data_IF_576208836998
#
_entry.id   IF_576208836998
#
_cell.length_a   1.000
_cell.length_b   1.000
_cell.length_c   1.000
_cell.angle_alpha   90.00
_cell.angle_beta   90.00
_cell.angle_gamma   90.00
#
_symmetry.space_group_name_H-M   'P 1'
#
loop_
_entity.id
_entity.type
_entity.pdbx_description
1 polymer ?
#
# COMPACT_ATOMS: atom_id res chain seq x y z
N UNK A 1 23.54 4.52 17.95
CA UNK A 1 23.19 4.57 16.70
C UNK A 1 21.56 4.85 16.28
N UNK A 2 21.06 6.32 16.62
CA UNK A 2 19.73 6.98 16.46
C UNK A 2 19.75 6.54 14.70
N UNK A 3 19.23 5.52 14.73
CA UNK A 3 18.31 5.47 13.01
C UNK A 3 16.94 6.44 13.16
N UNK A 4 17.43 7.77 12.62
CA UNK A 4 15.82 8.15 12.68
C UNK A 4 15.09 7.32 11.95
N UNK A 5 13.99 7.22 12.91
CA UNK A 5 12.77 6.24 12.44
C UNK A 5 12.32 6.22 11.32
N UNK A 6 12.47 7.72 10.75
CA UNK A 6 11.61 8.73 9.46
C UNK A 6 12.50 8.05 8.45
N UNK A 7 13.76 7.73 8.51
CA UNK A 7 14.35 7.47 7.37
C UNK A 7 14.05 6.01 6.56
N UNK A 8 13.33 5.01 7.23
CA UNK A 8 13.03 3.73 6.85
C UNK A 8 12.12 3.92 5.80
N UNK A 9 12.91 3.11 4.75
CA UNK A 9 12.28 2.83 3.25
C UNK A 9 10.56 2.34 2.96
N UNK A 10 10.08 3.44 2.25
CA UNK A 10 8.53 3.47 2.36
C UNK A 10 8.40 1.93 2.09
N UNK A 11 7.03 1.19 2.95
CA UNK A 11 6.44 -0.39 3.31
C UNK A 11 5.53 -0.75 2.21
N UNK A 12 5.44 -1.49 1.50
CA UNK A 12 4.31 -2.00 0.75
C UNK A 12 3.45 -2.86 1.61
N UNK A 13 1.98 -2.19 2.05
CA UNK A 13 1.00 -2.34 2.76
C UNK A 13 -0.41 -2.85 2.64
N UNK A 14 -1.23 -3.71 3.07
CA UNK A 14 -0.82 -4.41 4.16
C UNK A 14 0.21 -5.82 3.63
N UNK A 15 -0.03 -5.64 2.56
CA UNK A 15 0.61 -7.06 1.59
C UNK A 15 1.76 -7.75 2.12
N UNK A 16 2.00 -8.89 2.16
CA UNK A 16 3.55 -9.51 2.15
C UNK A 16 3.70 -9.72 0.80
N UNK A 17 4.97 -9.85 0.65
CA UNK A 17 5.24 -9.69 -0.90
C UNK A 17 5.09 -10.87 -1.59
N UNK A 18 4.23 -10.78 -2.85
CA UNK A 18 3.89 -11.41 -3.51
C UNK A 18 3.77 -10.44 -5.18
N UNK A 19 2.94 -10.91 -5.88
CA UNK A 19 2.71 -10.13 -7.00
C UNK A 19 2.29 -9.18 -7.56
N UNK A 20 1.21 -8.35 -6.32
CA UNK A 20 1.27 -7.44 -6.15
C UNK A 20 2.24 -6.09 -5.80
N UNK A 21 3.15 -6.80 -5.33
CA UNK A 21 4.61 -5.72 -4.94
C UNK A 21 4.80 -5.04 -6.82
N UNK A 22 4.89 -5.90 -7.53
CA UNK A 22 4.67 -5.51 -8.95
C UNK A 22 4.26 -4.41 -9.34
N UNK A 23 3.30 -3.81 -8.97
CA UNK A 23 2.28 -2.75 -9.12
C UNK A 23 3.03 -1.67 -8.62
N UNK A 24 3.46 -1.40 -7.79
CA UNK A 24 4.41 -0.54 -6.91
C UNK A 24 5.43 0.02 -7.88
N UNK A 25 5.45 -0.06 -9.38
CA UNK A 25 7.23 0.33 -9.93
C UNK A 25 6.90 1.84 -9.77
N UNK A 26 5.98 2.60 -9.45
CA UNK A 26 5.84 4.42 -9.99
C UNK A 26 6.60 4.75 -8.35
N UNK A 27 5.79 3.82 -7.12
CA UNK A 27 5.91 4.24 -5.77
C UNK A 27 8.04 3.69 -5.80
N UNK A 28 8.54 2.78 -6.29
CA UNK A 28 9.77 3.01 -6.30
C UNK A 28 10.57 4.09 -7.04
N UNK A 29 9.57 4.33 -8.05
CA UNK A 29 10.54 5.59 -8.91
C UNK A 29 10.66 6.66 -8.46
N UNK A 30 9.74 7.01 -7.25
CA UNK A 30 9.19 7.97 -6.39
C UNK A 30 10.33 7.63 -5.18
N UNK A 31 10.40 7.16 -4.46
CA UNK A 31 11.09 6.57 -2.91
C UNK A 31 12.67 6.42 -3.20
N UNK A 32 12.70 5.54 -4.24
CA UNK A 32 14.03 4.84 -4.78
C UNK A 32 14.45 3.45 -4.29
N UNK A 33 13.78 3.58 -3.33
CA UNK A 33 13.55 2.34 -2.19
C UNK A 33 12.07 1.75 -1.88
N UNK A 34 12.36 0.22 -1.63
CA UNK A 34 10.94 -0.05 -1.20
C UNK A 34 11.04 -1.35 -0.01
N UNK A 35 10.16 -0.97 0.73
CA UNK A 35 10.63 -2.67 1.44
C UNK A 35 9.36 -3.40 1.37
N UNK A 36 9.07 -4.56 1.71
CA UNK A 36 8.20 -5.56 1.64
C UNK A 36 8.03 -6.66 2.81
N UNK A 37 7.05 -6.91 3.06
CA UNK A 37 6.68 -7.40 4.26
C UNK A 37 6.74 -8.97 3.98
N UNK A 38 7.43 -9.36 4.53
CA UNK A 38 7.85 -11.25 4.23
C UNK A 38 6.78 -11.89 5.06
N UNK A 39 6.30 -13.05 4.55
CA UNK A 39 5.82 -13.88 5.39
C UNK A 39 6.70 -14.29 6.60
N UNK A 40 5.88 -15.01 6.97
CA UNK A 40 7.23 -15.25 8.89
C UNK A 40 7.60 -16.20 8.40
N UNK A 41 8.62 -16.31 7.38
CA UNK A 41 9.18 -17.49 6.49
C UNK A 41 10.17 -17.87 7.85
N UNK A 42 11.41 -17.05 8.83
CA UNK A 42 12.01 -17.93 9.53
C UNK A 42 12.00 -18.32 10.98
N UNK A 43 10.33 -18.18 10.95
CA UNK A 43 10.39 -18.30 12.95
C UNK A 43 9.95 -19.49 13.02
N UNK A 44 10.47 -20.60 13.99
CA UNK A 44 10.12 -21.86 14.48
C UNK A 44 9.15 -21.40 15.04
N UNK A 45 8.86 -21.03 16.28
CA UNK A 45 8.05 -21.03 17.17
C UNK A 45 6.48 -20.67 17.24
N UNK A 46 6.31 -19.44 16.30
CA UNK A 46 4.98 -19.38 16.03
C UNK A 46 4.04 -20.67 14.66
N UNK A 47 4.91 -21.18 14.29
CA UNK A 47 4.12 -22.21 13.30
C UNK A 47 4.28 -23.66 14.12
N UNK A 48 4.95 -23.73 15.27
CA UNK A 48 4.70 -25.17 16.13
C UNK A 48 3.48 -24.48 17.24
N UNK A 49 3.80 -23.17 17.59
CA UNK A 49 2.18 -23.11 18.19
C UNK A 49 1.29 -23.33 17.58
N UNK A 50 0.96 -23.18 16.65
CA UNK A 50 -0.01 -22.57 15.64
C UNK A 50 -0.74 -24.29 15.46
N UNK A 51 0.69 -25.32 15.06
CA UNK A 51 0.43 -27.18 14.52
C UNK A 51 -0.12 -27.37 15.62
N UNK A 52 0.28 -26.79 17.27
CA UNK A 52 -0.01 -27.60 18.71
C UNK A 52 -1.55 -27.33 18.54
N UNK A 53 -2.07 -26.27 18.94
CA UNK A 53 -3.05 -25.23 19.15
C UNK A 53 -4.00 -26.36 18.36
N UNK A 54 -3.55 -26.07 16.46
CA UNK A 54 -4.83 -26.65 15.56
C UNK A 54 -5.20 -28.22 15.87
N UNK A 55 -3.97 -29.40 15.72
CA UNK A 55 -3.65 -30.25 16.24
C UNK A 55 -4.62 -30.57 17.64
N UNK A 56 -4.50 -29.48 18.32
CA UNK A 56 -5.01 -30.10 19.53
C UNK A 56 -6.79 -29.82 19.38
N UNK A 57 -6.96 -29.02 18.29
CA UNK A 57 -8.92 -29.04 17.84
C UNK A 57 -9.06 -30.23 17.34
N UNK A 58 -8.34 -30.34 16.31
CA UNK A 58 -8.82 -31.57 15.77
C UNK A 58 -9.07 -32.69 16.48
N UNK A 59 -8.19 -33.19 17.31
CA UNK A 59 -8.28 -34.32 18.20
C UNK A 59 -9.53 -34.05 19.32
N UNK A 60 -10.30 -33.07 19.77
CA UNK A 60 -10.95 -32.96 20.23
C UNK A 60 -12.28 -32.38 19.88
N UNK A 61 -12.24 -32.66 18.07
CA UNK A 61 -13.43 -31.88 17.64
C UNK A 61 -13.78 -30.59 17.82
N UNK A 62 -13.01 -30.13 17.95
CA UNK A 62 -13.55 -28.28 18.23
C UNK A 62 -14.15 -27.27 17.27
N UNK A 63 -14.92 -26.80 17.33
CA UNK A 63 -15.55 -25.96 15.74
C UNK A 63 -14.75 -25.36 15.09
N UNK A 64 -13.36 -24.83 16.09
CA UNK A 64 -12.00 -23.96 15.12
C UNK A 64 -11.18 -24.93 14.31
N UNK A 65 -11.53 -26.33 14.16
CA UNK A 65 -10.55 -26.89 13.44
C UNK A 65 -10.43 -27.17 12.16
N UNK A 66 -11.19 -26.66 11.40
CA UNK A 66 -11.18 -26.00 10.09
C UNK A 66 -10.86 -25.03 9.72
N UNK A 67 -11.17 -24.00 10.48
CA UNK A 67 -10.16 -22.30 10.15
C UNK A 67 -8.82 -22.80 9.98
N UNK A 68 -8.53 -23.64 11.37
CA UNK A 68 -6.87 -23.94 11.17
C UNK A 68 -6.39 -24.51 10.66
N UNK A 69 -6.88 -25.75 9.69
CA UNK A 69 -6.73 -26.19 8.43
C UNK A 69 -6.28 -25.34 7.23
N UNK A 70 -7.81 -24.26 7.23
CA UNK A 70 -7.74 -23.53 5.96
C UNK A 70 -6.42 -22.64 5.84
N UNK A 71 -6.30 -21.80 7.61
CA UNK A 71 -5.06 -21.22 7.46
C UNK A 71 -3.86 -21.70 7.50
N UNK A 72 -3.35 -22.92 7.71
CA UNK A 72 -2.06 -23.74 7.42
C UNK A 72 -2.18 -24.05 5.74
N UNK A 73 -3.12 -23.93 5.51
CA UNK A 73 -2.75 -24.55 4.06
C UNK A 73 -3.00 -23.16 3.71
N UNK A 74 -3.58 -21.95 3.21
CA UNK A 74 -2.89 -21.01 3.12
C UNK A 74 -1.58 -20.56 3.32
N UNK A 75 -1.59 -20.58 4.22
CA UNK A 75 0.28 -20.01 4.99
C UNK A 75 1.02 -21.17 4.41
N UNK A 76 1.03 -21.97 3.78
CA UNK A 76 1.34 -22.60 2.78
C UNK A 76 1.76 -21.90 1.71
N UNK A 77 0.80 -21.65 0.81
CA UNK A 77 0.85 -20.88 -0.64
C UNK A 77 1.30 -19.60 -0.53
N UNK A 78 1.20 -18.86 0.62
CA UNK A 78 1.94 -17.56 0.87
C UNK A 78 3.72 -17.60 1.30
N UNK A 79 3.84 -18.63 1.50
CA UNK A 79 5.24 -18.85 1.41
C UNK A 79 5.61 -19.22 0.70
N UNK A 80 5.10 -20.09 -0.40
CA UNK A 80 5.43 -20.36 -2.00
C UNK A 80 5.51 -19.62 -2.57
N UNK A 81 4.61 -18.08 -2.77
CA UNK A 81 4.73 -17.40 -3.37
C UNK A 81 5.88 -16.46 -3.59
N UNK A 82 5.92 -16.33 -1.99
CA UNK A 82 7.00 -15.38 -1.44
C UNK A 82 8.18 -15.60 -1.50
N UNK A 83 8.34 -17.04 -1.96
CA UNK A 83 10.04 -17.22 -2.45
C UNK A 83 10.20 -17.19 -3.74
N UNK A 84 8.87 -17.50 -4.63
CA UNK A 84 9.02 -17.29 -6.38
C UNK A 84 8.74 -15.72 -6.39
N UNK A 85 8.44 -14.40 -5.56
CA UNK A 85 8.10 -13.46 -5.53
C UNK A 85 9.78 -12.87 -5.57
N UNK A 86 10.55 -13.37 -4.51
CA UNK A 86 11.73 -13.17 -3.95
C UNK A 86 12.80 -13.20 -5.05
N UNK A 87 12.69 -14.60 -5.40
CA UNK A 87 13.64 -14.63 -6.82
C UNK A 87 13.56 -13.38 -7.99
N UNK A 88 12.08 -13.64 -8.32
CA UNK A 88 11.79 -12.73 -9.62
C UNK A 88 12.16 -11.14 -9.16
N UNK A 89 11.77 -10.66 -7.89
CA UNK A 89 12.34 -9.31 -7.71
C UNK A 89 13.85 -9.05 -7.54
N UNK A 90 14.87 -9.94 -7.30
CA UNK A 90 16.32 -10.54 -6.92
C UNK A 90 16.95 -9.38 -7.73
N UNK A 91 16.51 -8.91 -8.98
CA UNK A 91 17.77 -8.11 -10.21
C UNK A 91 17.41 -6.33 -9.50
N UNK A 92 16.43 -6.20 -8.92
CA UNK A 92 16.08 -4.62 -8.36
C UNK A 92 17.17 -4.76 -7.44
N UNK A 93 17.72 -5.46 -6.65
CA UNK A 93 18.97 -5.55 -5.76
C UNK A 93 18.21 -4.91 -4.38
N UNK A 94 19.56 -3.73 -3.79
CA UNK A 94 19.26 -2.96 -2.72
C UNK A 94 17.87 -1.98 -2.73
N UNK A 95 17.17 -2.00 -4.06
CA UNK A 95 16.13 -1.25 -4.15
C UNK A 95 14.67 -1.48 -3.16
N UNK A 96 14.50 -3.16 -3.19
CA UNK A 96 13.64 -3.80 -2.68
C UNK A 96 14.55 -4.44 -1.39
N UNK A 97 14.19 -3.42 0.13
CA UNK A 97 14.08 -4.00 1.02
C UNK A 97 12.93 -5.10 1.70
N UNK A 98 13.87 -6.34 2.34
CA UNK A 98 12.93 -7.09 2.51
C UNK A 98 12.75 -7.02 4.57
N UNK A 99 11.40 -6.19 4.89
CA UNK A 99 10.98 -6.25 6.41
C UNK A 99 10.16 -7.54 6.83
N UNK A 100 10.25 -7.73 8.37
CA UNK A 100 9.52 -8.30 8.86
C UNK A 100 9.14 -7.82 9.25
N UNK A 101 7.57 -7.50 8.44
CA UNK A 101 6.35 -6.51 9.19
C UNK A 101 5.29 -7.36 9.93
N UNK A 102 5.30 -7.72 11.12
CA UNK A 102 4.48 -8.43 11.55
C UNK A 102 4.35 -7.75 13.21
N UNK A 103 2.81 -7.30 13.35
CA UNK A 103 2.82 -6.83 14.80
C UNK A 103 1.31 -8.02 15.10
N UNK A 104 2.07 -8.77 15.88
CA UNK A 104 1.25 -9.72 16.87
C UNK A 104 0.73 -8.87 17.89
N UNK A 105 -1.01 -9.53 17.78
CA UNK A 105 -2.25 -9.01 18.29
C UNK A 105 -2.13 -9.45 19.92
N UNK A 106 -1.68 -8.98 20.80
CA UNK A 106 -2.76 -9.26 22.23
C UNK A 106 -3.77 -9.00 22.49
N UNK A 107 -4.76 -10.01 22.96
CA UNK A 107 -5.97 -9.30 22.95
C UNK A 107 -6.52 -7.38 24.05
N UNK A 108 -5.35 -7.21 24.34
CA UNK A 108 -5.58 -5.47 24.52
C UNK A 108 -5.34 -4.78 23.00
N UNK A 109 -4.57 -5.21 22.35
CA UNK A 109 -4.19 -4.59 20.79
C UNK A 109 -5.59 -5.22 19.90
N UNK A 110 -6.14 -6.06 20.12
CA UNK A 110 -7.40 -5.97 19.19
C UNK A 110 -8.89 -5.75 19.83
N UNK A 111 -8.44 -5.22 21.29
CA UNK A 111 -9.66 -4.91 21.91
C UNK A 111 -9.68 -3.29 21.81
N UNK A 112 -8.85 -2.53 21.53
CA UNK A 112 -8.68 -1.20 21.17
C UNK A 112 -9.34 -0.88 19.54
N UNK A 113 -9.84 -1.82 18.90
CA UNK A 113 -10.28 -2.00 17.51
C UNK A 113 -12.00 -1.73 17.53
N UNK A 114 -12.35 -2.26 18.83
CA UNK A 114 -14.07 -3.21 19.02
C UNK A 114 -14.66 -2.00 19.16
N UNK A 115 -14.54 -0.59 19.45
CA UNK A 115 -15.41 0.52 19.08
C UNK A 115 -16.09 0.35 17.62
N UNK A 116 -14.16 -0.03 16.88
CA UNK A 116 -15.04 0.60 15.09
C UNK A 116 -15.77 -0.68 14.70
N UNK A 117 -15.85 -1.79 15.26
CA UNK A 117 -16.17 -3.11 14.81
C UNK A 117 -17.35 -3.23 13.65
N UNK A 118 -18.46 -2.03 14.32
CA UNK A 118 -19.50 -2.27 13.71
C UNK A 118 -19.60 -1.99 11.57
N UNK A 119 -18.39 -0.67 11.65
CA UNK A 119 -18.49 -0.16 10.62
C UNK A 119 -17.66 -0.50 10.31
N UNK A 120 -16.06 -1.19 10.36
CA UNK A 120 -14.89 -1.13 9.69
C UNK A 120 -14.45 -2.73 9.84
N UNK A 121 -15.37 -3.35 10.66
CA UNK A 121 -14.97 -5.13 10.59
C UNK A 121 -15.45 -5.87 9.38
N UNK A 122 -17.08 -5.25 9.01
CA UNK A 122 -17.44 -5.88 7.19
C UNK A 122 -16.50 -5.37 5.95
N UNK A 123 -15.41 -4.34 6.39
CA UNK A 123 -15.01 -3.71 5.59
C UNK A 123 -13.62 -4.61 5.56
N UNK A 124 -13.35 -4.95 6.52
CA UNK A 124 -11.86 -5.79 6.70
C UNK A 124 -12.68 -7.10 6.29
N UNK A 125 -13.48 -7.74 6.19
CA UNK A 125 -13.86 -9.14 6.17
C UNK A 125 -13.88 -9.34 4.22
N UNK A 126 -14.66 -8.09 3.60
CA UNK A 126 -14.70 -7.89 2.07
C UNK A 126 -13.15 -7.71 1.43
N UNK A 127 -12.33 -7.47 2.42
CA UNK A 127 -11.33 -6.96 1.88
C UNK A 127 -10.58 -8.60 1.99
N UNK A 128 -10.51 -9.39 2.57
CA UNK A 128 -10.07 -10.86 2.74
C UNK A 128 -10.27 -11.33 1.19
N UNK A 129 -11.40 -11.04 0.13
CA UNK A 129 -11.65 -11.66 -1.42
C UNK A 129 -10.23 -11.33 -1.54
N UNK A 130 -9.22 -10.20 -1.33
CA UNK A 130 -7.73 -9.95 -1.85
C UNK A 130 -7.09 -11.01 -1.29
N UNK A 131 -6.44 -12.28 -2.11
CA UNK A 131 -5.70 -13.22 -1.83
C UNK A 131 -4.64 -12.87 -1.18
N UNK A 132 -3.91 -11.56 -0.97
CA UNK A 132 -2.66 -10.88 -0.38
C UNK A 132 -3.23 -10.26 0.74
N UNK A 133 -4.12 -9.87 0.85
CA UNK A 133 -4.60 -9.58 2.18
C UNK A 133 -5.54 -10.62 3.19
N UNK A 134 -6.15 -11.45 2.53
CA UNK A 134 -5.91 -12.74 2.88
C UNK A 134 -4.80 -14.03 4.00
N UNK A 135 -3.69 -13.73 2.52
CA UNK A 135 -2.40 -13.83 3.03
C UNK A 135 -1.81 -13.53 4.39
N UNK A 136 -1.91 -11.94 4.10
CA UNK A 136 -1.16 -11.28 5.60
C UNK A 136 -2.11 -11.29 6.97
N UNK A 137 -3.63 -11.27 6.67
CA UNK A 137 -4.27 -11.85 7.92
C UNK A 137 -3.75 -13.28 8.47
N UNK A 138 -3.66 -14.19 7.56
CA UNK A 138 -3.65 -15.52 7.93
C UNK A 138 -2.37 -15.71 8.52
N UNK A 139 -0.96 -14.80 8.46
CA UNK A 139 0.02 -14.35 8.70
C UNK A 139 0.11 -14.14 10.08
N UNK A 140 -0.53 -13.13 10.50
CA UNK A 140 -1.14 -12.34 11.64
C UNK A 140 -1.75 -13.67 12.62
N UNK A 141 -2.64 -14.31 11.98
CA UNK A 141 -3.37 -15.03 13.30
C UNK A 141 -2.66 -16.40 13.36
N UNK A 142 -1.89 -16.80 12.81
CA UNK A 142 -0.50 -17.43 13.07
C UNK A 142 0.36 -16.85 14.40
N UNK A 143 0.43 -15.23 14.80
CA UNK A 143 1.13 -14.57 15.32
C UNK A 143 0.20 -14.82 16.30
N UNK A 144 -1.17 -14.62 16.36
CA UNK A 144 -1.60 -14.26 17.48
C UNK A 144 -1.87 -15.80 18.58
N UNK A 145 -1.86 -16.66 17.54
CA UNK A 145 -2.14 -17.98 18.16
C UNK A 145 -1.00 -18.35 19.32
N UNK A 146 0.14 -18.00 18.56
CA UNK A 146 1.63 -17.61 19.64
C UNK A 146 1.51 -16.93 20.49
N UNK A 147 1.37 -15.94 20.51
CA UNK A 147 1.11 -14.92 21.53
C UNK A 147 -0.60 -15.47 22.44
N UNK A 148 -1.23 -15.88 22.37
CA UNK A 148 -1.95 -16.61 23.49
C UNK A 148 -1.59 -17.92 24.08
N UNK A 149 -0.81 -18.77 23.33
CA UNK A 149 0.14 -19.72 23.89
C UNK A 149 1.36 -19.00 25.02
N UNK A 150 1.52 -17.97 25.08
CA UNK A 150 2.46 -16.97 25.25
C UNK A 150 1.87 -16.80 26.59
N UNK A 151 0.40 -16.03 26.60
CA UNK A 151 -0.37 -15.61 27.72
C UNK A 151 -0.64 -16.92 28.43
N UNK A 152 -0.93 -18.13 27.95
CA UNK A 152 -1.86 -18.94 28.46
C UNK A 152 -1.00 -20.26 29.15
N UNK A 153 0.52 -19.62 29.18
CA UNK A 153 1.84 -20.78 29.45
C UNK A 153 1.86 -21.54 29.28
N UNK A 154 1.56 -21.94 27.23
CA UNK A 154 1.85 -23.31 26.90
C UNK A 154 0.48 -24.13 26.40
N UNK A 155 -0.18 -23.33 27.36
CA UNK A 155 -1.80 -24.24 27.31
C UNK A 155 -2.85 -24.32 25.96
N UNK A 156 -3.23 -25.28 25.30
CA UNK A 156 -3.31 -25.06 23.66
C UNK A 156 -5.32 -25.06 24.10
N UNK A 157 -5.41 -25.50 24.92
CA UNK A 157 -7.06 -25.78 25.64
C UNK A 157 -7.57 -24.35 26.02
N UNK A 158 -6.48 -23.35 26.62
CA UNK A 158 -7.24 -22.41 27.01
C UNK A 158 -6.83 -21.30 25.94
N UNK A 159 -6.43 -21.48 25.24
CA UNK A 159 -6.16 -20.77 23.69
C UNK A 159 -7.30 -21.04 22.60
N UNK A 160 -7.64 -22.56 22.84
CA UNK A 160 -8.70 -22.75 21.81
C UNK A 160 -9.94 -22.13 22.62
N UNK A 161 -10.10 -22.12 24.11
CA UNK A 161 -11.48 -21.38 24.71
C UNK A 161 -11.72 -20.04 24.61
N UNK A 162 -10.73 -19.17 24.55
CA UNK A 162 -9.94 -17.71 24.44
C UNK A 162 -10.45 -17.58 22.88
N UNK A 163 -10.21 -18.33 22.01
CA UNK A 163 -10.51 -17.98 20.65
C UNK A 163 -11.99 -18.22 20.45
N UNK A 164 -12.72 -19.22 20.72
CA UNK A 164 -13.83 -19.35 20.93
C UNK A 164 -14.63 -18.68 21.41
N UNK A 165 -14.35 -18.08 22.51
CA UNK A 165 -15.33 -17.07 23.36
C UNK A 165 -15.04 -15.63 22.44
N UNK A 166 -14.11 -15.74 21.59
CA UNK A 166 -14.26 -14.43 20.31
C UNK A 166 -15.26 -14.42 19.55
N UNK A 167 -14.88 -15.93 18.63
CA UNK A 167 -15.69 -16.23 17.18
C UNK A 167 -17.11 -15.64 17.97
N UNK A 168 -17.54 -15.93 19.36
CA UNK A 168 -19.19 -16.11 19.69
C UNK A 168 -19.14 -14.69 20.47
N UNK A 169 -18.02 -13.98 20.12
CA UNK A 169 -18.76 -12.49 20.35
C UNK A 169 -18.76 -11.69 19.11
N UNK A 170 -17.64 -12.43 17.98
CA UNK A 170 -17.88 -11.95 16.33
C UNK A 170 -19.39 -11.71 15.55
N UNK A 171 -19.48 -13.14 16.20
CA UNK A 171 -20.78 -13.91 15.54
C UNK A 171 -20.01 -15.21 14.45
N UNK A 172 -19.23 -14.97 13.90
CA UNK A 172 -18.49 -16.57 13.18
C UNK A 172 -16.89 -16.40 13.22
N UNK A 173 -16.57 -18.02 13.25
CA UNK A 173 -14.79 -18.29 13.32
C UNK A 173 -14.36 -17.07 12.14
N UNK A 174 -14.40 -17.32 10.93
CA UNK A 174 -13.92 -16.91 9.61
C UNK A 174 -13.92 -15.14 10.08
N UNK A 175 -14.67 -14.50 10.71
CA UNK A 175 -14.38 -13.31 11.11
C UNK A 175 -13.13 -12.83 12.37
N UNK A 176 -12.75 -13.91 12.61
CA UNK A 176 -11.22 -14.31 13.42
C UNK A 176 -9.91 -13.53 12.16
N UNK A 177 -10.40 -13.49 10.91
CA UNK A 177 -9.34 -12.98 9.71
C UNK A 177 -9.58 -12.38 9.74
N UNK A 178 -11.34 -11.72 9.72
CA UNK A 178 -11.29 -10.30 9.31
C UNK A 178 -11.07 -9.18 10.16
N UNK A 179 -10.69 -10.03 11.54
CA UNK A 179 -10.71 -8.87 13.09
C UNK A 179 -8.83 -9.25 13.04
N UNK A 180 -8.20 -10.03 12.43
CA UNK A 180 -6.62 -10.28 12.13
C UNK A 180 -5.99 -8.57 10.47
N UNK A 181 -7.19 -8.51 9.69
CA UNK A 181 -6.67 -8.01 8.77
C UNK A 181 -7.24 -6.67 9.11
N UNK A 182 -8.40 -6.08 9.77
CA UNK A 182 -8.50 -4.80 10.59
C UNK A 182 -7.30 -4.21 11.26
N UNK A 183 -6.78 -5.57 12.43
CA UNK A 183 -5.67 -4.93 13.23
C UNK A 183 -4.33 -4.43 12.47
N UNK A 184 -4.50 -5.57 11.08
CA UNK A 184 -3.25 -5.10 10.64
C UNK A 184 -3.63 -3.80 9.78
N UNK A 185 -4.70 -3.46 8.92
CA UNK A 185 -4.79 -1.99 8.49
C UNK A 185 -4.61 -0.67 9.68
N UNK A 186 -4.94 -1.07 10.75
CA UNK A 186 -4.87 -0.18 11.99
C UNK A 186 -3.28 -0.21 12.64
N UNK A 187 -2.26 -0.90 12.13
CA UNK A 187 -1.04 -0.81 12.35
C UNK A 187 -0.07 0.24 12.51
N UNK A 188 -1.00 0.63 10.78
CA UNK A 188 -0.51 2.17 10.42
C UNK A 188 -0.43 2.97 11.52
N UNK A 189 -1.77 2.88 12.43
CA UNK A 189 -2.14 3.37 13.44
C UNK A 189 -1.32 3.34 14.49
N UNK A 190 -0.95 3.30 14.70
CA UNK A 190 0.47 2.88 16.02
C UNK A 190 1.75 2.71 15.62
N UNK A 191 2.19 2.89 14.30
CA UNK A 191 3.28 2.42 13.98
C UNK A 191 4.67 3.38 13.67
N UNK A 192 5.43 2.84 12.94
CA UNK A 192 6.67 4.32 11.98
C UNK A 192 6.95 4.05 11.46
N UNK A 193 7.15 4.75 10.25
CA UNK A 193 7.57 4.76 8.72
C UNK A 193 6.43 5.44 7.48
N UNK A 194 6.82 4.92 6.20
CA UNK A 194 6.15 5.92 5.38
C UNK A 194 5.98 4.33 4.99
N UNK A 195 4.44 3.88 4.82
CA UNK A 195 3.50 2.95 3.72
C UNK A 195 3.02 3.51 1.95
N UNK A 196 2.91 2.41 1.92
CA UNK A 196 2.39 2.16 0.54
C UNK A 196 1.32 1.34 0.05
N UNK A 197 0.14 1.71 -0.31
CA UNK A 197 -0.74 0.88 -0.52
C UNK A 197 -1.66 1.34 -1.58
N UNK A 198 -2.86 -0.45 -2.38
CA UNK A 198 -3.71 -0.02 -3.37
C UNK A 198 -4.61 -0.31 -2.86
N UNK A 199 -5.00 -0.82 -1.39
CA UNK A 199 -6.27 -1.31 -1.13
C UNK A 199 -7.26 -0.26 -0.61
N UNK A 200 -8.63 0.11 -1.64
CA UNK A 200 -9.47 0.72 -1.30
C UNK A 200 -10.13 0.86 0.08
N UNK A 201 -10.16 -0.84 0.68
CA UNK A 201 -11.19 -1.12 1.40
C UNK A 201 -10.05 -0.14 2.75
N UNK A 202 -8.74 -0.78 2.70
CA UNK A 202 -7.60 -0.31 3.91
C UNK A 202 -7.86 0.81 3.90
N UNK A 203 -8.11 1.92 3.19
CA UNK A 203 -8.06 3.58 3.02
C UNK A 203 -9.63 4.30 3.48
N UNK A 204 -10.51 3.21 3.47
CA UNK A 204 -11.94 3.71 3.67
C UNK A 204 -11.83 3.06 5.62
N UNK A 205 -10.93 2.03 6.21
CA UNK A 205 -11.06 1.81 7.15
C UNK A 205 -10.40 2.98 8.05
N UNK A 206 -9.10 3.18 7.84
CA UNK A 206 -8.23 4.53 8.06
C UNK A 206 -8.86 6.01 8.30
N UNK A 207 -10.03 5.78 6.95
CA UNK A 207 -10.99 7.33 6.98
C UNK A 207 -11.62 7.41 8.12
N UNK A 208 -12.30 6.06 8.43
CA UNK A 208 -13.71 5.96 9.42
C UNK A 208 -13.08 6.02 10.84
N UNK A 209 -12.06 5.44 10.88
CA UNK A 209 -10.73 5.80 12.58
C UNK A 209 -10.64 6.79 12.62
N UNK A 210 -10.16 7.37 11.12
CA UNK A 210 -9.74 9.23 11.47
C UNK A 210 -10.94 9.91 11.96
N UNK A 211 -12.04 9.87 11.48
CA UNK A 211 -12.69 10.97 11.52
C UNK A 211 -13.03 11.21 13.27
N UNK A 212 -12.31 10.55 14.77
CA UNK A 212 -12.81 10.54 15.91
C UNK A 212 -11.62 11.09 16.72
N UNK A 213 -10.41 11.24 15.91
CA UNK A 213 -9.25 11.98 16.27
C UNK A 213 -9.13 13.27 15.37
N UNK A 214 -8.92 14.07 16.30
CA UNK A 214 -8.60 15.88 15.95
C UNK A 214 -7.11 16.10 16.30
N UNK A 215 -6.24 16.71 15.04
CA UNK A 215 -5.09 17.05 14.99
C UNK A 215 -5.08 18.48 13.86
N UNK A 216 -4.66 19.83 14.99
CA UNK A 216 -4.71 21.05 13.89
C UNK A 216 -3.98 20.68 12.86
N UNK A 217 -4.23 20.96 11.78
CA UNK A 217 -4.07 21.29 10.30
C UNK A 217 -2.68 21.93 9.91
N UNK A 218 -2.07 22.58 10.80
CA UNK A 218 -0.50 23.64 10.62
C UNK A 218 0.59 21.89 10.60
N UNK A 219 0.10 20.85 11.83
CA UNK A 219 0.92 19.83 11.79
C UNK A 219 0.73 18.63 11.17
N UNK A 220 -0.05 18.67 9.87
CA UNK A 220 -0.34 17.72 9.29
C UNK A 220 0.24 17.95 7.01
N UNK A 221 0.77 19.56 7.46
CA UNK A 221 1.02 20.49 5.80
C UNK A 221 2.20 19.45 5.23
N UNK A 222 3.28 18.58 5.89
CA UNK A 222 4.63 18.28 5.35
C UNK A 222 3.82 16.36 5.10
N UNK A 223 3.12 16.22 5.67
CA UNK A 223 2.39 15.07 5.58
C UNK A 223 1.67 14.93 4.40
N UNK A 224 0.79 15.52 4.10
CA UNK A 224 -0.59 16.17 3.14
C UNK A 224 -0.12 16.37 2.06
N UNK A 225 1.58 17.08 1.70
CA UNK A 225 2.48 17.37 0.68
C UNK A 225 3.05 16.43 0.21
N UNK A 226 3.92 15.53 1.03
CA UNK A 226 4.36 14.34 0.40
C UNK A 226 2.94 13.37 0.24
N UNK A 227 2.12 13.12 0.31
CA UNK A 227 1.10 12.14 0.04
C UNK A 227 0.43 12.76 -1.39
N UNK A 228 0.36 14.27 -1.58
CA UNK A 228 -0.63 14.51 -2.80
C UNK A 228 1.14 14.51 -3.57
N UNK A 229 2.54 14.65 -3.45
CA UNK A 229 2.81 14.30 -4.00
C UNK A 229 3.25 12.88 -4.78
N UNK A 230 3.32 12.24 -4.00
CA UNK A 230 3.67 10.69 -4.26
C UNK A 230 2.28 9.90 -5.07
N UNK A 231 0.98 10.71 -4.83
CA UNK A 231 -0.21 10.23 -5.38
C UNK A 231 -0.23 10.99 -7.05
N UNK A 232 -0.08 12.30 -7.36
CA UNK A 232 0.44 13.00 -8.47
C UNK A 232 1.42 12.00 -9.38
N UNK A 233 2.58 11.73 -8.76
CA UNK A 233 4.01 10.97 -9.24
C UNK A 233 2.75 9.97 -9.58
N UNK A 234 2.70 8.74 -8.86
CA UNK A 234 1.92 8.25 -9.21
C UNK A 234 1.24 7.80 -10.53
N UNK A 235 -0.10 8.91 -10.61
CA UNK A 235 -0.95 9.24 -11.64
C UNK A 235 -0.38 9.62 -12.63
N UNK A 236 0.83 10.40 -12.98
CA UNK A 236 1.16 10.77 -13.86
C UNK A 236 2.51 10.22 -14.84
N UNK A 237 2.72 8.84 -13.93
CA UNK A 237 3.60 7.81 -14.55
C UNK A 237 3.46 6.51 -14.79
N UNK A 238 2.17 5.94 -13.50
CA UNK A 238 1.44 4.73 -14.19
C UNK A 238 1.10 4.81 -15.64
N UNK A 239 0.49 5.23 -16.43
CA UNK A 239 0.29 4.87 -17.89
C UNK A 239 1.93 4.79 -18.69
N UNK A 240 2.89 4.91 -18.38
CA UNK A 240 4.06 4.95 -19.08
C UNK A 240 5.28 4.13 -18.19
N UNK A 241 4.99 3.50 -17.17
CA UNK A 241 5.81 2.85 -16.08
C UNK A 241 5.93 1.68 -15.99
N UNK A 242 6.03 0.75 -16.49
CA UNK A 242 5.56 -0.89 -16.55
C UNK A 242 5.60 -1.44 -15.52
N UNK A 243 5.01 -2.28 -14.91
CA UNK A 243 5.07 -3.47 -13.83
C UNK A 243 6.27 -3.98 -13.57
N UNK A 244 6.42 -4.78 -13.01
CA UNK A 244 7.75 -4.95 -12.08
C UNK A 244 7.99 -6.40 -12.42
N UNK A 245 7.62 -6.73 -14.10
CA UNK A 245 7.84 -8.00 -14.88
C UNK A 245 9.35 -8.01 -15.19
N UNK A 246 9.72 -9.35 -15.91
CA UNK A 246 11.22 -9.61 -16.00
C UNK A 246 11.46 -8.26 -17.19
N UNK A 247 11.35 -7.75 -18.29
CA UNK A 247 11.18 -6.88 -18.79
C UNK A 247 11.22 -5.20 -18.22
N UNK A 248 10.21 -5.17 -17.43
CA UNK A 248 9.93 -3.83 -16.35
C UNK A 248 10.99 -3.79 -15.58
N UNK A 249 11.40 -4.36 -14.75
CA UNK A 249 12.60 -4.65 -13.71
C UNK A 249 14.13 -3.97 -14.64
N UNK A 250 14.13 -4.55 -15.96
CA UNK A 250 14.69 -3.96 -16.78
C UNK A 250 15.05 -2.62 -17.17
N UNK A 251 13.97 -2.08 -17.55
CA UNK A 251 13.50 -0.46 -17.69
C UNK A 251 13.49 0.45 -16.36
N UNK A 252 12.99 -0.49 -15.39
CA UNK A 252 12.92 0.19 -14.15
C UNK A 252 14.77 0.30 -13.29
N UNK A 253 15.60 -0.25 -13.73
CA UNK A 253 16.25 -0.65 -13.45
C UNK A 253 17.64 0.88 -14.29
N UNK A 254 17.34 0.83 -15.75
CA UNK A 254 18.00 1.60 -16.52
C UNK A 254 17.41 3.09 -16.02
N UNK A 255 16.05 3.22 -15.86
CA UNK A 255 15.51 4.83 -15.80
C UNK A 255 16.49 5.21 -14.17
N UNK A 256 16.20 4.38 -13.41
CA UNK A 256 16.69 4.54 -11.86
C UNK A 256 18.80 5.05 -11.61
N UNK A 257 18.95 4.57 -12.84
CA UNK A 257 20.43 4.80 -13.15
C UNK A 257 21.02 5.49 -13.79
N UNK A 258 20.38 5.51 -15.47
CA UNK A 258 21.25 5.84 -16.40
C UNK A 258 20.30 7.57 -16.61
N UNK A 259 19.13 7.76 -16.04
CA UNK A 259 17.71 9.30 -15.71
C UNK A 259 17.77 9.39 -14.30
N UNK A 260 18.68 8.82 -14.18
CA UNK A 260 18.54 9.46 -12.18
C UNK A 260 18.20 10.55 -11.82
N UNK A 261 19.38 11.78 -12.81
CA UNK A 261 19.05 13.45 -12.96
C UNK A 261 17.83 14.03 -13.24
N UNK A 262 16.90 13.17 -14.43
CA UNK A 262 15.63 13.74 -14.77
C UNK A 262 14.58 13.09 -13.71
N UNK A 263 15.06 12.42 -13.06
CA UNK A 263 13.68 11.73 -12.15
C UNK A 263 13.99 12.32 -11.08
N UNK A 264 14.75 12.90 -10.48
CA UNK A 264 15.36 13.61 -9.56
C UNK A 264 14.69 15.05 -9.89
N UNK A 265 14.79 15.57 -10.79
CA UNK A 265 13.73 16.98 -11.12
C UNK A 265 12.77 16.60 -10.93
N UNK A 266 12.04 15.84 -11.92
CA UNK A 266 10.21 15.55 -12.45
C UNK A 266 9.79 15.35 -10.45
N UNK A 267 10.52 14.35 -9.63
CA UNK A 267 10.27 14.23 -7.92
C UNK A 267 10.30 15.93 -7.46
N UNK A 268 11.35 16.60 -7.32
CA UNK A 268 11.50 17.51 -6.99
C UNK A 268 10.26 18.48 -7.79
N UNK A 269 9.84 18.57 -8.72
CA UNK A 269 8.50 19.54 -9.42
C UNK A 269 7.80 19.34 -8.46
N UNK A 270 7.74 17.97 -8.35
CA UNK A 270 6.26 17.26 -8.20
C UNK A 270 5.61 17.29 -6.51
N UNK A 271 6.70 17.49 -5.65
CA UNK A 271 7.28 17.84 -4.22
C UNK A 271 6.84 19.28 -4.31
N UNK A 272 7.22 20.24 -4.87
CA UNK A 272 6.85 21.60 -5.10
C UNK A 272 5.45 21.98 -5.23
N UNK A 273 4.66 21.47 -6.57
CA UNK A 273 3.58 21.37 -6.67
C UNK A 273 2.34 21.10 -5.67
N UNK A 274 2.69 19.85 -5.02
CA UNK A 274 1.75 19.27 -4.18
C UNK A 274 1.76 20.21 -2.57
N UNK A 275 2.77 20.73 -2.32
CA UNK A 275 3.62 21.86 -1.30
C UNK A 275 2.93 23.26 -1.27
N UNK A 276 3.32 23.45 -2.66
CA UNK A 276 2.25 24.47 -3.03
C UNK A 276 0.65 24.90 -2.85
N UNK A 277 -0.28 23.61 -3.36
CA UNK A 277 -1.64 23.28 -3.59
C UNK A 277 -2.33 23.03 -2.43
N UNK A 278 -1.03 22.34 -0.98
CA UNK A 278 -1.31 21.90 0.19
C UNK A 278 -1.26 23.29 0.96
N UNK A 279 -0.54 23.85 1.21
CA UNK A 279 -0.17 25.51 1.51
C UNK A 279 -1.07 26.80 1.34
N UNK A 280 -1.48 26.94 0.10
CA UNK A 280 -2.63 27.93 -0.52
C UNK A 280 -3.84 27.39 -0.66
N UNK A 281 -4.33 26.18 -0.16
CA UNK A 281 -5.55 25.74 -0.44
C UNK A 281 -5.94 25.76 0.84
N UNK A 282 -7.04 26.47 1.36
CA UNK A 282 -7.42 26.81 2.53
C UNK A 282 -8.99 25.64 2.99
N UNK A 283 -9.11 25.26 1.79
CA UNK A 283 -10.49 24.27 2.01
C UNK A 283 -10.42 22.88 0.85
N UNK A 284 -10.94 21.82 0.87
CA UNK A 284 -11.29 20.85 -0.03
C UNK A 284 -11.61 21.47 -1.30
N UNK A 285 -12.27 22.18 -1.63
CA UNK A 285 -13.14 22.73 -2.84
C UNK A 285 -11.96 23.33 -3.64
N UNK A 286 -11.37 24.57 -2.93
CA UNK A 286 -9.57 24.85 -3.03
C UNK A 286 -9.18 24.13 -3.85
N UNK A 287 -8.49 23.00 -2.90
CA UNK A 287 -7.44 21.80 -2.90
C UNK A 287 -7.97 20.81 -4.38
N UNK A 288 -9.10 20.51 -4.37
CA UNK A 288 -10.21 20.22 -5.93
C UNK A 288 -9.56 20.89 -6.82
N UNK A 289 -9.96 21.81 -6.56
CA UNK A 289 -9.44 22.95 -8.12
C UNK A 289 -8.02 22.99 -8.57
N UNK A 290 -7.14 23.49 -7.44
CA UNK A 290 -5.84 23.48 -7.48
C UNK A 290 -5.17 22.21 -8.13
N UNK A 291 -5.72 20.82 -7.73
CA UNK A 291 -5.20 19.84 -8.15
C UNK A 291 -5.33 19.51 -9.70
N UNK A 292 -6.98 19.75 -9.95
CA UNK A 292 -7.17 19.83 -11.29
C UNK A 292 -6.41 20.77 -12.60
N UNK A 293 -6.50 21.64 -11.32
CA UNK A 293 -5.34 22.61 -12.54
C UNK A 293 -3.30 22.39 -12.69
N UNK A 294 -3.16 21.23 -11.71
CA UNK A 294 -1.88 21.28 -11.73
C UNK A 294 -1.87 20.25 -12.41
N UNK A 295 -2.78 18.80 -12.59
CA UNK A 295 -2.95 17.83 -13.91
C UNK A 295 -2.86 18.47 -14.93
N UNK A 296 -3.73 19.49 -15.37
CA UNK A 296 -3.83 20.26 -16.60
C UNK A 296 -2.88 20.65 -16.93
N UNK A 297 -2.01 21.61 -15.93
CA UNK A 297 -0.64 21.97 -16.81
C UNK A 297 0.41 21.11 -17.24
N UNK A 298 0.40 20.02 -16.01
CA UNK A 298 1.17 18.62 -16.63
C UNK A 298 0.68 18.08 -17.77
N UNK A 299 -0.50 18.03 -18.44
CA UNK A 299 -0.75 17.62 -19.62
C UNK A 299 -0.33 18.62 -20.42
N UNK A 300 -0.54 19.93 -20.64
CA UNK A 300 -0.43 20.56 -21.32
C UNK A 300 1.10 20.58 -21.50
N UNK A 301 1.94 20.44 -20.83
CA UNK A 301 3.57 20.14 -20.95
C UNK A 301 3.97 18.59 -21.07
N UNK A 302 3.37 18.01 -20.91
CA UNK A 302 3.33 16.26 -21.25
C UNK A 302 2.76 16.09 -22.53
N UNK A 303 1.50 16.70 -22.96
CA UNK A 303 1.32 16.53 -24.23
C UNK A 303 2.20 17.32 -25.57
N UNK A 304 2.40 18.03 -24.94
CA UNK A 304 3.83 18.93 -26.10
C UNK A 304 5.33 18.34 -26.16
N UNK A 305 5.23 17.37 -25.27
CA UNK A 305 6.73 16.65 -25.15
C UNK A 305 6.18 15.07 -25.73
N UNK A 306 4.80 14.51 -25.87
CA UNK A 306 4.36 13.21 -25.50
C UNK A 306 2.95 13.16 -26.59
N UNK A 307 2.75 12.64 -27.71
CA UNK A 307 1.59 12.69 -28.39
C UNK A 307 0.49 12.21 -27.43
N UNK A 308 0.04 13.10 -26.48
CA UNK A 308 -0.97 11.98 -25.65
C UNK A 308 -2.40 12.51 -26.16
N UNK A 309 -3.77 11.67 -26.24
CA UNK A 309 -4.77 11.59 -26.48
C UNK A 309 -5.52 12.58 -24.81
N UNK A 310 -5.83 13.77 -25.01
CA UNK A 310 -6.40 15.03 -24.35
C UNK A 310 -7.43 14.27 -23.88
N UNK A 311 -8.21 13.43 -24.91
CA UNK A 311 -9.50 12.71 -23.99
C UNK A 311 -9.35 11.75 -23.07
N UNK A 312 -8.09 10.74 -23.01
CA UNK A 312 -8.11 10.14 -22.28
C UNK A 312 -7.71 10.28 -21.08
N UNK A 313 -6.96 11.44 -21.00
CA UNK A 313 -6.26 12.49 -20.24
C UNK A 313 -7.36 12.90 -19.40
N UNK A 314 -8.35 14.14 -19.82
CA UNK A 314 -9.45 14.65 -19.01
C UNK A 314 -10.37 13.42 -18.78
N UNK A 315 -10.26 12.37 -18.88
CA UNK A 315 -11.14 11.11 -18.24
C UNK A 315 -10.41 10.69 -17.06
N UNK A 316 -9.49 10.34 -17.13
CA UNK A 316 -8.43 10.00 -16.45
C UNK A 316 -8.69 11.64 -15.18
N UNK A 317 -8.67 12.67 -15.09
CA UNK A 317 -8.68 13.44 -14.20
C UNK A 317 -10.06 13.92 -13.97
N UNK A 318 -11.14 13.51 -14.57
CA UNK A 318 -12.55 13.46 -13.94
C UNK A 318 -12.66 12.16 -13.12
N UNK A 319 -12.23 10.84 -13.29
CA UNK A 319 -12.00 9.95 -12.37
C UNK A 319 -11.10 9.65 -10.80
N UNK A 320 -10.59 10.74 -11.25
CA UNK A 320 -9.23 10.88 -9.96
C UNK A 320 -10.58 12.67 -9.42
N UNK A 321 -10.99 13.75 -9.72
CA UNK A 321 -11.86 14.29 -8.96
C UNK A 321 -12.85 13.51 -8.09
N UNK A 322 -13.96 12.78 -8.79
CA UNK A 322 -14.40 11.97 -8.32
C UNK A 322 -14.70 10.92 -7.30
N UNK A 323 -13.13 10.78 -7.50
CA UNK A 323 -12.48 9.36 -5.89
C UNK A 323 -12.52 9.62 -4.88
N UNK A 324 -13.73 9.34 -4.01
CA UNK A 324 -13.88 9.08 -3.09
C UNK A 324 -12.99 8.86 -2.31
N UNK A 325 -12.30 7.76 -2.54
CA UNK A 325 -10.85 7.11 -1.67
C UNK A 325 -9.23 8.39 -1.93
N UNK A 326 -9.35 8.71 -2.87
CA UNK A 326 -8.32 9.79 -2.83
C UNK A 326 -8.66 11.00 -2.17
N UNK A 327 -9.81 11.69 -2.01
CA UNK A 327 -9.92 12.57 -1.25
C UNK A 327 -10.80 12.10 0.13
N UNK A 328 -10.99 10.94 0.75
CA UNK A 328 -11.17 10.64 1.87
C UNK A 328 -9.70 10.38 2.58
N UNK A 329 -8.65 9.59 1.67
CA UNK A 329 -7.46 9.89 1.91
C UNK A 329 -6.51 11.06 2.40
N UNK A 330 -7.01 12.46 1.56
CA UNK A 330 -6.63 13.73 1.66
C UNK A 330 -7.38 14.23 2.76
N UNK A 331 -8.20 14.10 2.96
CA UNK A 331 -9.09 14.57 3.90
C UNK A 331 -8.87 14.14 5.32
N UNK A 332 -9.14 12.69 5.34
CA UNK A 332 -8.81 11.54 6.60
C UNK A 332 -7.62 11.24 7.13
N UNK A 333 -6.90 12.12 6.12
CA UNK A 333 -5.33 11.79 7.38
C UNK A 333 -4.68 12.79 7.63
N UNK A 334 -5.58 13.75 7.74
CA UNK A 334 -5.49 15.57 8.42
C UNK A 334 -5.68 14.74 9.62
N UNK A 335 -6.34 13.60 10.31
CA UNK A 335 -6.62 13.51 11.52
C UNK A 335 -5.89 11.65 12.03
N UNK A 336 -5.65 10.76 10.65
CA UNK A 336 -4.81 9.92 11.19
C UNK A 336 -3.19 9.84 11.59
N UNK A 337 -2.77 10.82 10.77
CA UNK A 337 -1.51 11.08 11.21
C UNK A 337 -0.42 11.56 12.38
N UNK A 338 -1.43 11.53 13.36
CA UNK A 338 -0.40 11.36 14.59
C UNK A 338 -0.93 10.48 15.90
N UNK A 339 -1.90 9.62 15.27
CA UNK A 339 -1.94 8.47 16.55
C UNK A 339 -0.72 7.76 16.44
N UNK A 340 0.30 7.72 15.22
CA UNK A 340 1.01 6.52 15.12
C UNK A 340 0.42 6.52 13.52
N UNK A 341 -0.52 6.99 12.97
CA UNK A 341 -0.88 6.39 11.30
C UNK A 341 0.19 6.95 10.07
N UNK A 342 0.48 5.82 9.59
CA UNK A 342 1.75 6.55 8.40
C UNK A 342 1.45 6.15 7.71
N UNK A 343 2.03 6.90 6.63
CA UNK A 343 2.17 7.43 5.14
C UNK A 343 0.66 6.36 5.00
N UNK A 344 -0.72 6.30 4.24
CA UNK A 344 -1.27 5.23 2.78
C UNK A 344 -0.83 5.68 1.66
N UNK A 345 0.10 5.59 1.05
CA UNK A 345 0.10 6.60 -0.25
C UNK A 345 -0.58 6.02 -1.59
N UNK A 346 -1.50 5.91 -2.21
CA UNK A 346 -2.82 5.72 -2.94
C UNK A 346 -2.07 4.70 -4.42
N UNK A 347 -1.61 3.75 -4.65
CA UNK A 347 -1.09 3.97 -5.99
C UNK A 347 -2.63 2.89 -7.02
N UNK A 348 -3.97 2.99 -6.66
CA UNK A 348 -4.84 2.59 -7.32
C UNK A 348 -5.57 3.36 -8.04
N UNK A 349 -5.88 2.85 -9.30
CA UNK A 349 -6.75 3.11 -10.65
C UNK A 349 -5.71 3.59 -12.05
N UNK A 350 -5.26 2.35 -12.85
CA UNK A 350 -4.98 2.95 -14.19
C UNK A 350 -5.00 1.95 -15.35
N UNK A 351 -6.58 0.92 -15.02
CA UNK A 351 -5.95 -0.35 -16.19
C UNK A 351 -6.95 -0.25 -17.47
N UNK A 352 -8.07 0.73 -17.54
CA UNK A 352 -9.28 0.73 -18.58
C UNK A 352 -8.70 1.48 -20.13
N UNK A 353 -8.29 2.92 -19.38
CA UNK A 353 -8.25 3.59 -20.57
C UNK A 353 -7.45 3.95 -21.31
N UNK A 354 -6.16 3.27 -21.45
CA UNK A 354 -4.55 3.32 -22.18
C UNK A 354 -4.43 2.00 -23.53
N UNK A 355 -5.26 1.05 -23.27
CA UNK A 355 -4.92 0.33 -24.54
C UNK A 355 -5.04 0.19 -26.21
N UNK A 356 -5.61 1.99 -25.88
CA UNK A 356 -5.72 2.30 -27.22
C UNK A 356 -4.68 3.30 -27.57
N UNK A 357 -3.71 3.58 -26.31
CA UNK A 357 -2.70 4.70 -26.41
C UNK A 357 -1.08 4.47 -27.41
N UNK A 358 -1.02 2.76 -27.30
CA UNK A 358 0.40 2.62 -27.90
C UNK A 358 0.45 3.03 -29.14
N UNK A 359 -0.11 3.00 -30.36
CA UNK A 359 -0.25 2.59 -31.63
C UNK A 359 0.05 3.95 -31.94
N UNK A 360 0.10 5.41 -31.53
CA UNK A 360 0.33 6.50 -32.00
C UNK A 360 1.64 7.25 -31.95
N UNK A 361 2.83 6.72 -31.02
CA UNK A 361 4.00 7.55 -30.81
C UNK A 361 4.41 7.35 -31.22
N UNK A 362 4.68 6.88 -32.79
CA UNK A 362 5.94 6.98 -33.49
C UNK A 362 6.97 7.50 -34.39
N UNK A 363 6.02 9.25 -34.50
CA UNK A 363 6.22 9.86 -35.33
C UNK A 363 6.93 11.22 -35.38
N UNK A 364 7.53 11.81 -33.91
CA UNK A 364 8.31 12.80 -33.96
C UNK A 364 9.89 12.78 -33.12
N UNK A 365 10.39 12.87 -33.64
CA UNK A 365 11.95 12.62 -32.82
C UNK A 365 12.84 13.81 -32.93
N UNK A 366 12.73 14.23 -34.10
CA UNK A 366 13.80 15.72 -33.96
C UNK A 366 13.93 16.92 -33.51
N UNK A 367 12.05 17.88 -33.62
CA UNK A 367 11.82 19.20 -33.22
C UNK A 367 12.00 19.32 -31.53
N UNK A 368 11.48 17.58 -31.44
CA UNK A 368 10.44 17.87 -29.21
C UNK A 368 12.28 17.69 -29.07
N UNK A 369 13.30 16.80 -29.33
CA UNK A 369 14.64 16.58 -28.62
C UNK A 369 15.04 17.72 -27.74
N UNK A 370 14.67 19.27 -28.40
CA UNK A 370 15.56 20.27 -27.55
C UNK A 370 14.60 20.42 -26.50
N UNK A 371 13.70 20.62 -26.81
CA UNK A 371 12.61 20.69 -25.56
C UNK A 371 12.51 19.94 -24.39
N UNK A 372 12.05 18.98 -24.98
CA UNK A 372 12.48 17.27 -24.10
C UNK A 372 13.56 17.90 -23.02
N UNK A 373 14.92 18.03 -23.37
CA UNK A 373 16.10 17.76 -22.40
C UNK A 373 15.79 18.91 -21.13
N UNK A 374 14.94 20.17 -22.04
CA UNK A 374 14.91 21.80 -20.65
C UNK A 374 13.73 21.61 -20.20
N UNK A 375 12.68 20.14 -19.73
CA UNK A 375 11.52 20.06 -19.95
C UNK A 375 11.78 19.18 -18.04
N UNK A 376 11.23 20.04 -16.27
CA UNK A 376 10.86 19.00 -15.75
C UNK A 376 10.32 17.65 -15.98
N UNK A 377 9.54 17.14 -16.77
CA UNK A 377 8.89 16.29 -17.45
C UNK A 377 9.83 15.53 -18.38
N UNK A 378 10.91 15.79 -18.60
CA UNK A 378 11.59 15.10 -19.70
C UNK A 378 11.99 13.17 -19.47
N UNK A 379 11.74 13.12 -18.27
CA UNK A 379 11.61 11.84 -17.85
C UNK A 379 10.20 10.64 -18.40
N UNK A 380 9.20 11.49 -18.28
CA UNK A 380 7.52 10.76 -19.06
C UNK A 380 8.09 10.49 -20.62
N UNK A 381 9.02 11.24 -21.09
CA UNK A 381 9.27 11.02 -22.55
C UNK A 381 10.37 9.68 -22.96
N UNK A 382 11.07 9.73 -22.39
CA UNK A 382 12.04 8.55 -22.05
C UNK A 382 11.13 7.05 -21.34
N UNK A 383 10.31 7.29 -20.48
CA UNK A 383 9.15 5.97 -20.26
C UNK A 383 8.30 5.80 -21.41
N UNK A 384 7.68 6.48 -22.00
CA UNK A 384 7.06 6.27 -22.83
C UNK A 384 8.06 5.69 -24.43
N UNK A 385 9.09 5.67 -24.11
CA UNK A 385 10.07 5.53 -25.46
C UNK A 385 10.65 4.03 -25.21
N UNK A 386 10.27 3.72 -24.45
CA UNK A 386 11.10 2.44 -23.86
C UNK A 386 9.42 1.51 -23.29
N UNK A 387 8.58 1.66 -23.36
CA UNK A 387 7.03 0.84 -23.33
C UNK A 387 6.70 0.39 -24.73
#
# INVERSE_FOLDING_TARGET
MENDINDLPPIIYPYHIGPKTRNFSTSLLFHETLAVSLAAWPMEDPIEAFVLVGGRAEQIGHPLANIFNDIFHQFDIVQEVAVNEMKHLAPLGNKISRAITIYPGTPEHYAVWEPYHDICLPLAEKSLENVHILGAAVTDFLFRVYELMLIHEHNPDLVLSELNDRTTKLGSDYLLLAECALNRYTLPATGRGKWITDSSDMLNILSNIGKDIFIPDNKTVDFRSEGLASTLFDKILEPYTPKLDLKGIDIVNRMMSERSGELAVLRKTIVHEANTIITDSPSEKLLKSAFEASIFKVENEVSSLVNINRNGFKSLVNKLLEDRVVWATLAGFSSAATAGMPIALTAALGITALSSLGANAMKVKNESKKKIDDSPYSFIHYLNAEA
#
